data_IF_022947015963
#
_entry.id   IF_022947015963
#
_cell.length_a   1.000
_cell.length_b   1.000
_cell.length_c   1.000
_cell.angle_alpha   90.00
_cell.angle_beta   90.00
_cell.angle_gamma   90.00
#
_symmetry.space_group_name_H-M   'P 1'
#
loop_
_entity.id
_entity.type
_entity.pdbx_description
1 polymer ?
#
# COMPACT_ATOMS: atom_id res chain seq x y z
N UNK A 1 11.18 -26.69 -2.49
CA UNK A 1 10.18 -26.66 -1.82
C UNK A 1 9.94 -25.04 -1.40
N UNK A 2 8.57 -25.04 -2.37
CA UNK A 2 8.28 -23.97 -2.55
C UNK A 2 7.50 -23.47 -1.07
N UNK A 3 8.63 -22.02 -0.70
CA UNK A 3 7.82 -21.81 0.91
C UNK A 3 6.14 -20.88 0.66
N UNK A 4 5.22 -21.08 1.41
CA UNK A 4 3.82 -20.71 1.80
C UNK A 4 4.22 -18.87 2.12
N UNK A 5 4.06 -17.92 0.66
CA UNK A 5 4.67 -16.67 0.89
C UNK A 5 4.92 -15.97 -0.38
N UNK A 6 4.68 -16.84 -1.64
CA UNK A 6 4.76 -15.75 -2.45
C UNK A 6 3.25 -15.36 -2.95
N UNK A 7 3.33 -14.22 -3.25
CA UNK A 7 1.81 -13.45 -3.48
C UNK A 7 1.63 -14.38 -4.97
N UNK A 8 1.02 -15.22 -4.80
CA UNK A 8 0.39 -15.94 -5.99
C UNK A 8 -0.88 -15.93 -6.83
N UNK A 9 -1.11 -15.32 -5.96
CA UNK A 9 -3.08 -14.96 -6.12
C UNK A 9 -3.56 -14.90 -7.94
N UNK A 10 -2.99 -13.67 -8.39
CA UNK A 10 -3.10 -13.63 -9.95
C UNK A 10 -2.94 -14.68 -10.56
N UNK A 11 -2.39 -16.25 -10.07
CA UNK A 11 -1.77 -17.44 -10.98
C UNK A 11 -3.06 -18.48 -10.17
N UNK A 12 -4.09 -18.33 -9.46
CA UNK A 12 -5.04 -18.89 -8.61
C UNK A 12 -6.46 -18.55 -8.64
N UNK A 13 -6.88 -17.32 -9.61
CA UNK A 13 -7.79 -16.59 -9.94
C UNK A 13 -8.96 -17.78 -9.70
N UNK A 14 -8.84 -18.85 -10.72
CA UNK A 14 -10.19 -20.08 -10.66
C UNK A 14 -9.74 -20.86 -9.18
N UNK A 15 -9.17 -20.65 -7.94
CA UNK A 15 -9.57 -21.46 -7.11
C UNK A 15 -10.76 -21.39 -5.62
N UNK A 16 -10.94 -22.43 -5.19
CA UNK A 16 -12.40 -21.87 -4.05
C UNK A 16 -11.24 -21.20 -3.03
N UNK A 17 -10.35 -20.88 -2.98
CA UNK A 17 -9.67 -20.18 -2.14
C UNK A 17 -9.82 -18.67 -2.08
N UNK A 18 -10.05 -18.56 -3.35
CA UNK A 18 -10.32 -17.15 -4.32
C UNK A 18 -11.36 -16.97 -4.60
N UNK A 19 -12.40 -17.38 -4.28
CA UNK A 19 -13.72 -17.10 -4.77
C UNK A 19 -14.43 -16.02 -5.04
N UNK A 20 -15.08 -15.31 -6.09
CA UNK A 20 -15.72 -13.76 -6.15
C UNK A 20 -15.02 -13.11 -7.10
N UNK A 21 -15.85 -12.13 -7.16
CA UNK A 21 -15.49 -11.01 -8.44
C UNK A 21 -14.20 -10.43 -8.03
N UNK A 22 -14.32 -9.81 -5.99
CA UNK A 22 -13.59 -8.75 -5.55
C UNK A 22 -12.35 -9.24 -6.43
N UNK A 23 -11.55 -10.23 -6.09
CA UNK A 23 -9.95 -10.51 -6.41
C UNK A 23 -9.65 -10.33 -7.30
N UNK A 24 -10.50 -10.68 -8.44
CA UNK A 24 -10.30 -9.87 -10.25
C UNK A 24 -10.20 -8.42 -10.37
N UNK A 25 -11.25 -8.14 -9.80
CA UNK A 25 -11.32 -6.85 -10.21
C UNK A 25 -10.10 -5.86 -9.36
N UNK A 26 -9.69 -6.36 -7.88
CA UNK A 26 -8.74 -5.60 -7.51
C UNK A 26 -6.73 -5.56 -8.50
N UNK A 27 -6.82 -6.84 -8.81
CA UNK A 27 -6.27 -7.48 -9.51
C UNK A 27 -5.75 -6.39 -10.41
N UNK A 28 -6.97 -6.41 -11.36
CA UNK A 28 -7.43 -5.43 -12.74
C UNK A 28 -6.69 -4.34 -12.49
N UNK A 29 -7.15 -3.34 -11.26
CA UNK A 29 -6.86 -2.29 -10.96
C UNK A 29 -5.46 -2.08 -10.69
N UNK A 30 -4.84 -3.04 -10.01
CA UNK A 30 -3.68 -2.74 -9.45
C UNK A 30 -2.47 -3.13 -10.59
N UNK A 31 -2.50 -3.92 -11.71
CA UNK A 31 -1.59 -4.05 -13.24
C UNK A 31 -1.31 -2.42 -13.28
N UNK A 32 -2.20 -1.54 -13.09
CA UNK A 32 -1.94 -0.11 -13.59
C UNK A 32 -0.81 0.87 -13.03
N UNK A 33 -0.87 0.00 -11.87
CA UNK A 33 0.31 0.66 -10.75
C UNK A 33 1.77 -0.03 -11.25
N UNK A 34 1.66 -0.99 -11.59
CA UNK A 34 3.23 -1.68 -11.64
C UNK A 34 4.05 -1.14 -12.29
N UNK A 35 5.44 -1.33 -12.52
CA UNK A 35 6.54 -0.98 -12.84
C UNK A 35 7.83 -1.83 -12.85
N UNK A 36 8.75 -1.51 -13.63
CA UNK A 36 9.99 -2.06 -13.65
C UNK A 36 10.38 -2.04 -12.16
N UNK A 37 10.27 -1.11 -11.36
CA UNK A 37 10.69 -0.73 -10.16
C UNK A 37 9.99 -1.53 -8.72
N UNK A 38 8.65 -2.18 -9.18
CA UNK A 38 8.06 -2.33 -8.38
C UNK A 38 6.81 -3.41 -9.20
N UNK A 39 6.84 -4.79 -8.74
CA UNK A 39 5.89 -5.74 -9.24
C UNK A 39 4.75 -5.86 -8.15
N UNK A 40 3.84 -6.40 -8.73
CA UNK A 40 2.86 -6.93 -8.64
C UNK A 40 2.37 -7.21 -6.78
N UNK A 41 3.15 -7.83 -6.07
CA UNK A 41 3.49 -8.08 -5.08
C UNK A 41 3.64 -6.89 -4.28
N UNK A 42 4.16 -5.83 -4.74
CA UNK A 42 4.50 -4.43 -3.71
C UNK A 42 3.00 -3.85 -4.04
N UNK A 43 2.21 -3.86 -5.30
CA UNK A 43 1.05 -3.26 -5.53
C UNK A 43 0.08 -3.39 -4.37
N UNK A 44 0.36 -5.18 -4.26
CA UNK A 44 -1.06 -5.59 -3.72
C UNK A 44 -0.96 -5.05 -1.92
N UNK A 45 0.32 -5.40 -1.26
CA UNK A 45 0.86 -4.92 -0.25
C UNK A 45 0.20 -3.61 -0.19
N UNK A 46 0.76 -2.61 -1.03
CA UNK A 46 0.52 -1.28 -0.49
C UNK A 46 -1.10 -1.65 -0.74
N UNK A 47 -1.81 -1.81 -1.57
CA UNK A 47 -2.96 -1.74 -2.00
C UNK A 47 -3.92 -2.07 -0.48
N UNK A 48 -3.09 -3.12 0.51
CA UNK A 48 -3.74 -3.74 2.03
C UNK A 48 -3.63 -2.25 2.51
N UNK A 49 -2.63 -2.02 2.79
CA UNK A 49 -1.78 -0.82 3.85
C UNK A 49 -2.73 0.34 3.56
N UNK A 50 -2.90 0.91 2.26
CA UNK A 50 -4.16 2.21 1.33
C UNK A 50 -5.54 1.89 1.82
N UNK A 51 -5.86 0.40 1.72
CA UNK A 51 -7.37 -0.11 2.30
C UNK A 51 -8.06 0.30 3.89
N UNK A 52 -6.40 -0.37 4.63
CA UNK A 52 -6.93 0.03 6.09
C UNK A 52 -6.98 1.63 6.25
N UNK A 53 -6.08 2.70 5.51
CA UNK A 53 -5.94 3.93 5.91
C UNK A 53 -7.41 4.37 5.24
N UNK A 54 -8.12 3.88 4.54
CA UNK A 54 -8.59 4.94 3.55
C UNK A 54 -10.25 4.36 4.19
N UNK A 55 -10.10 3.66 5.54
CA UNK A 55 -11.39 3.74 6.16
C UNK A 55 -10.67 3.84 7.42
N UNK A 56 -9.95 4.82 8.27
CA UNK A 56 -9.89 5.49 8.95
C UNK A 56 -8.78 4.81 10.13
N UNK A 57 -8.33 3.20 9.85
CA UNK A 57 -7.41 2.51 10.12
C UNK A 57 -6.04 3.28 10.76
N UNK A 58 -5.24 2.48 10.95
CA UNK A 58 -3.96 2.85 11.75
C UNK A 58 -2.94 2.08 10.46
N UNK A 59 -2.13 3.46 10.40
CA UNK A 59 -0.98 3.23 9.41
C UNK A 59 -0.51 2.10 9.73
N UNK A 60 -0.40 1.18 9.15
CA UNK A 60 1.03 -0.25 8.56
C UNK A 60 1.43 0.36 8.06
N UNK A 61 2.82 -0.04 8.41
CA UNK A 61 3.99 0.58 8.00
C UNK A 61 4.42 -0.53 6.58
N UNK A 62 4.93 0.13 5.43
CA UNK A 62 5.18 -0.32 4.15
C UNK A 62 6.50 -0.67 4.16
N UNK A 63 7.43 -1.96 3.57
CA UNK A 63 8.39 -2.47 2.88
C UNK A 63 8.14 -2.93 1.79
N UNK A 64 9.17 -2.25 0.63
CA UNK A 64 9.20 -2.77 -1.08
C UNK A 64 10.12 -3.74 -0.92
N UNK A 65 10.17 -4.50 -1.79
CA UNK A 65 11.01 -4.97 -2.47
C UNK A 65 10.54 -7.02 -2.63
N UNK A 66 8.95 -6.90 -2.79
CA UNK A 66 8.50 -8.28 -2.84
C UNK A 66 8.89 -8.64 -4.63
N UNK A 67 9.14 -9.94 -4.79
CA UNK A 67 9.19 -10.62 -5.85
C UNK A 67 7.77 -10.90 -6.41
N UNK A 68 7.84 -10.92 -7.51
CA UNK A 68 6.21 -11.84 -8.16
C UNK A 68 6.94 -13.09 -8.93
N UNK A 69 5.54 -13.94 -8.39
CA UNK A 69 5.67 -15.17 -8.61
C UNK A 69 5.59 -15.75 -9.78
N UNK A 70 6.69 -16.40 -9.98
CA UNK A 70 6.50 -17.03 -11.48
C UNK A 70 5.27 -18.56 -11.90
N UNK A 71 5.16 -19.28 -10.87
CA UNK A 71 4.15 -19.98 -10.83
C UNK A 71 3.10 -19.90 -9.51
N UNK A 72 2.00 -20.32 -9.53
CA UNK A 72 1.35 -20.81 -8.11
C UNK A 72 1.80 -21.49 -6.92
N UNK A 73 1.84 -20.90 -6.03
CA UNK A 73 1.35 -21.56 -4.99
C UNK A 73 0.65 -22.79 -4.20
N UNK A 74 0.85 -23.51 -3.56
CA UNK A 74 -0.10 -24.46 -2.80
C UNK A 74 -0.95 -23.82 -1.86
N UNK A 75 -2.55 -24.42 -2.19
CA UNK A 75 -3.70 -23.59 -1.30
C UNK A 75 -3.33 -22.95 -0.10
N UNK A 76 -3.83 -21.71 0.15
CA UNK A 76 -3.33 -21.31 1.35
C UNK A 76 -4.31 -20.28 2.34
N UNK A 77 -5.23 -19.73 1.58
CA UNK A 77 -6.73 -19.24 2.21
C UNK A 77 -7.46 -20.59 3.14
N UNK A 78 -7.24 -20.08 4.45
CA UNK A 78 -8.50 -20.78 4.99
C UNK A 78 -9.70 -20.86 4.36
N UNK A 79 -10.66 -21.80 4.68
CA UNK A 79 -12.02 -21.65 3.93
C UNK A 79 -12.79 -21.70 5.84
N UNK A 80 -13.80 -21.50 5.50
CA UNK A 80 -14.80 -21.18 6.86
C UNK A 80 -15.53 -22.49 7.41
N UNK A 81 -15.22 -23.72 6.43
CA UNK A 81 -16.10 -24.78 7.04
C UNK A 81 -14.64 -25.93 7.61
N UNK A 82 -13.66 -25.24 7.53
CA UNK A 82 -12.64 -25.96 8.10
C UNK A 82 -12.33 -26.07 9.38
N UNK A 83 -12.00 -26.78 10.24
CA UNK A 83 -11.76 -27.26 11.62
C UNK A 83 -10.76 -25.88 11.92
N UNK A 84 -10.75 -26.15 13.48
CA UNK A 84 -9.92 -24.93 14.54
C UNK A 84 -8.39 -25.26 14.09
N UNK A 85 -8.02 -26.49 14.31
CA UNK A 85 -7.15 -27.04 14.09
C UNK A 85 -6.34 -27.00 12.71
N UNK A 86 -7.02 -26.75 11.75
CA UNK A 86 -6.61 -26.35 10.28
C UNK A 86 -6.04 -24.96 10.19
N UNK A 87 -6.63 -24.40 10.82
CA UNK A 87 -7.23 -22.76 11.05
C UNK A 87 -5.83 -22.58 11.65
N UNK A 88 -5.47 -23.13 13.03
CA UNK A 88 -4.14 -22.64 13.71
C UNK A 88 -3.33 -23.00 12.61
N UNK A 89 -2.95 -24.32 12.14
CA UNK A 89 -1.80 -24.39 11.36
C UNK A 89 -1.69 -24.13 10.46
N UNK A 90 -2.59 -23.44 9.57
CA UNK A 90 -2.25 -22.46 8.48
C UNK A 90 -1.57 -20.92 9.01
N UNK A 91 -1.96 -20.41 9.96
CA UNK A 91 -1.70 -19.38 10.65
C UNK A 91 -0.22 -19.60 11.00
N UNK A 92 -0.45 -20.64 12.25
CA UNK A 92 1.39 -20.76 12.42
C UNK A 92 2.36 -21.25 11.51
N UNK A 93 1.81 -21.26 9.91
CA UNK A 93 2.74 -21.65 9.19
C UNK A 93 3.52 -20.21 8.56
N UNK A 94 2.29 -19.25 8.28
CA UNK A 94 2.69 -17.79 8.36
C UNK A 94 3.61 -17.95 9.93
N UNK A 95 3.81 -17.87 10.61
CA UNK A 95 4.37 -17.42 11.71
C UNK A 95 3.38 -16.73 13.16
N UNK A 96 2.18 -17.07 12.77
CA UNK A 96 1.06 -16.44 13.63
C UNK A 96 1.03 -17.46 14.53
N UNK A 97 0.94 -16.77 16.43
CA UNK A 97 0.42 -17.68 17.47
C UNK A 97 -1.42 -17.82 17.36
N UNK A 98 -1.61 -18.28 18.14
CA UNK A 98 -3.24 -18.63 17.99
C UNK A 98 -3.95 -17.79 18.75
N UNK A 99 -3.30 -16.64 19.36
CA UNK A 99 -3.49 -15.43 19.81
C UNK A 99 -3.73 -14.72 18.82
N UNK A 100 -2.04 -14.61 18.25
CA UNK A 100 -2.63 -13.63 17.01
C UNK A 100 -3.24 -13.70 15.34
N UNK A 101 -3.88 -14.98 15.42
CA UNK A 101 -4.90 -15.36 14.63
C UNK A 101 -6.02 -14.79 15.03
N UNK A 102 -6.43 -15.50 15.76
CA UNK A 102 -7.42 -14.48 16.46
C UNK A 102 -7.87 -13.23 16.06
N UNK A 103 -6.82 -12.25 16.75
CA UNK A 103 -6.56 -10.80 16.31
C UNK A 103 -6.55 -10.23 15.14
N UNK A 104 -6.02 -10.78 14.37
CA UNK A 104 -5.57 -11.01 12.45
C UNK A 104 -7.03 -11.05 11.72
N UNK A 105 -8.11 -12.04 12.37
CA UNK A 105 -9.06 -12.24 12.12
C UNK A 105 -9.74 -10.62 12.13
N UNK A 106 -9.72 -10.77 13.52
CA UNK A 106 -10.57 -9.59 13.84
C UNK A 106 -10.22 -8.66 13.01
N UNK A 107 -8.89 -8.28 13.19
CA UNK A 107 -8.37 -6.74 12.28
C UNK A 107 -9.15 -7.02 11.09
N UNK A 108 -9.29 -8.29 10.25
CA UNK A 108 -9.59 -8.47 8.66
C UNK A 108 -11.09 -8.24 8.69
N UNK A 109 -11.88 -8.64 9.88
CA UNK A 109 -13.39 -8.58 9.55
C UNK A 109 -13.76 -7.16 10.52
N UNK A 110 -13.27 -6.27 10.81
CA UNK A 110 -13.85 -5.16 11.20
C UNK A 110 -14.50 -4.53 9.71
N UNK A 111 -13.86 -4.72 8.59
CA UNK A 111 -13.85 -4.09 7.30
C UNK A 111 -14.90 -5.20 6.46
N UNK A 112 -15.87 -5.08 5.36
CA UNK A 112 -16.30 -5.60 4.65
C UNK A 112 -17.49 -6.65 5.30
N UNK A 113 -17.92 -8.13 4.39
CA UNK A 113 -18.57 -9.25 4.87
C UNK A 113 -18.70 -10.06 3.74
N UNK A 114 -19.52 -11.03 4.19
CA UNK A 114 -19.92 -12.03 2.92
C UNK A 114 -20.85 -11.65 1.19
N UNK A 115 -20.45 -12.47 0.51
CA UNK A 115 -21.72 -12.10 -0.61
C UNK A 115 -22.47 -13.39 -0.53
N UNK A 116 -23.63 -12.97 -0.29
CA UNK A 116 -24.92 -14.59 -1.13
C UNK A 116 -24.81 -15.34 -2.43
N UNK A 117 -23.77 -14.20 -3.31
CA UNK A 117 -23.90 -14.85 -4.48
C UNK A 117 -22.98 -15.89 -4.88
N UNK A 118 -21.56 -15.49 -3.84
CA UNK A 118 -20.14 -16.15 -3.74
C UNK A 118 -20.10 -17.56 -2.91
N UNK A 119 -21.46 -17.14 -1.78
CA UNK A 119 -21.29 -18.15 -0.63
C UNK A 119 -22.59 -17.98 0.06
N UNK A 120 -23.65 -18.88 -1.10
CA UNK A 120 -24.85 -19.15 -1.02
C UNK A 120 -25.40 -19.40 0.61
N UNK A 121 -24.67 -20.80 0.94
CA UNK A 121 -25.04 -21.51 2.05
C UNK A 121 -24.25 -20.84 3.56
N UNK A 122 -24.21 -19.83 3.22
CA UNK A 122 -23.52 -18.43 4.33
C UNK A 122 -24.38 -17.65 4.65
N UNK A 123 -25.25 -17.20 3.58
CA UNK A 123 -25.86 -16.20 3.90
C UNK A 123 -27.71 -16.74 3.83
N UNK A 124 -28.36 -16.93 4.52
CA UNK A 124 -29.74 -17.48 4.71
C UNK A 124 -31.00 -17.09 3.92
N UNK A 125 -30.42 -16.04 4.63
CA UNK A 125 -31.63 -14.72 4.30
C UNK A 125 -31.61 -14.33 2.62
N UNK A 126 -32.85 -14.85 1.85
CA UNK A 126 -32.31 -14.83 0.57
C UNK A 126 -32.66 -13.10 -0.46
N UNK A 127 -33.30 -12.26 0.78
CA UNK A 127 -33.41 -11.09 0.69
C UNK A 127 -32.58 -10.27 0.45
N UNK A 128 -31.20 -10.52 1.37
CA UNK A 128 -30.24 -9.88 1.06
C UNK A 128 -28.68 -10.32 -0.25
N UNK A 129 -27.80 -9.81 -0.44
CA UNK A 129 -27.14 -10.51 -1.29
C UNK A 129 -25.72 -10.28 -0.29
N UNK A 130 -25.83 -9.24 0.39
CA UNK A 130 -24.67 -9.38 1.04
C UNK A 130 -24.59 -8.90 2.66
N UNK A 131 -24.02 -9.40 3.83
CA UNK A 131 -24.17 -9.46 4.84
C UNK A 131 -22.53 -8.59 5.21
N UNK A 132 -22.55 -7.61 6.51
CA UNK A 132 -21.50 -7.49 6.87
C UNK A 132 -21.21 -7.76 7.73
N UNK A 133 -19.50 -7.92 8.14
CA UNK A 133 -19.27 -8.44 9.68
C UNK A 133 -19.32 -7.88 10.71
N UNK A 134 -19.42 -6.64 10.65
CA UNK A 134 -19.73 -5.63 12.07
C UNK A 134 -21.25 -4.98 11.17
N UNK A 135 -21.26 -3.91 12.17
CA UNK A 135 -22.28 -2.81 11.65
C UNK A 135 -22.04 -1.57 11.09
N UNK A 136 -20.55 -1.11 11.07
CA UNK A 136 -19.86 -0.04 10.75
C UNK A 136 -19.20 -0.31 9.39
N UNK A 137 -18.99 0.99 8.51
CA UNK A 137 -17.90 0.78 7.35
C UNK A 137 -16.07 1.13 7.47
N UNK A 138 -15.95 1.75 8.70
CA UNK A 138 -14.91 2.25 9.40
C UNK A 138 -14.21 1.07 10.04
N UNK A 139 -12.27 1.13 10.08
CA UNK A 139 -11.93 0.16 10.52
C UNK A 139 -11.55 0.66 12.18
N UNK A 140 -12.33 -0.02 13.23
CA UNK A 140 -12.59 0.07 14.52
C UNK A 140 -13.19 -1.09 14.77
N UNK A 141 -13.24 -1.30 16.22
CA UNK A 141 -13.73 -2.48 17.38
C UNK A 141 -14.86 -3.21 16.86
N UNK A 142 -15.75 -2.55 16.33
CA UNK A 142 -17.34 -2.98 16.35
C UNK A 142 -17.42 -4.46 16.27
N UNK A 143 -16.63 -4.91 15.36
CA UNK A 143 -16.94 -6.40 14.99
C UNK A 143 -16.31 -7.63 16.62
N UNK A 144 -15.52 -6.73 17.41
CA UNK A 144 -15.31 -7.22 18.56
C UNK A 144 -16.18 -7.12 19.60
N UNK A 145 -16.91 -5.70 20.02
CA UNK A 145 -17.54 -5.44 20.80
C UNK A 145 -18.91 -5.92 20.73
N UNK A 146 -19.69 -6.27 19.58
CA UNK A 146 -20.56 -6.92 18.98
C UNK A 146 -20.51 -8.49 19.18
N UNK A 147 -19.59 -9.06 18.91
CA UNK A 147 -19.12 -10.42 19.29
C UNK A 147 -19.43 -10.74 20.84
N UNK A 148 -18.67 -9.93 21.81
CA UNK A 148 -18.95 -10.33 23.11
C UNK A 148 -20.04 -9.18 23.93
N UNK A 149 -20.86 -8.50 23.16
CA UNK A 149 -22.35 -8.63 23.76
C UNK A 149 -23.24 -9.53 23.35
N UNK A 150 -22.71 -9.97 22.32
CA UNK A 150 -23.80 -11.24 21.88
C UNK A 150 -24.75 -10.62 20.82
N UNK A 151 -24.50 -9.04 19.99
CA UNK A 151 -25.59 -8.56 19.54
C UNK A 151 -24.89 -8.54 17.79
N UNK A 152 -24.11 -9.73 17.71
CA UNK A 152 -23.51 -9.04 16.30
C UNK A 152 -24.00 -10.29 15.46
N UNK A 153 -24.16 -9.36 14.54
CA UNK A 153 -24.92 -9.84 12.54
C UNK A 153 -23.68 -10.78 11.72
N UNK A 154 -22.80 -11.01 12.10
CA UNK A 154 -21.54 -11.69 11.40
C UNK A 154 -22.73 -12.93 10.89
N UNK A 155 -22.29 -12.83 9.76
CA UNK A 155 -22.86 -14.26 9.01
C UNK A 155 -21.73 -15.74 9.65
N UNK A 156 -20.68 -15.38 9.68
CA UNK A 156 -19.45 -15.98 10.23
C UNK A 156 -19.69 -16.42 11.85
N UNK A 157 -20.36 -16.00 12.55
CA UNK A 157 -20.54 -16.19 13.90
C UNK A 157 -21.78 -17.04 14.10
N UNK A 158 -23.17 -15.94 13.52
CA UNK A 158 -24.41 -16.46 14.05
C UNK A 158 -25.00 -17.02 12.93
N UNK A 159 -23.96 -17.32 11.75
CA UNK A 159 -25.16 -18.21 10.93
C UNK A 159 -25.92 -19.66 11.43
N UNK A 160 -26.85 -20.05 10.29
CA UNK A 160 -27.67 -21.03 10.80
C UNK A 160 -26.64 -22.43 10.69
N UNK A 161 -25.59 -22.30 9.95
CA UNK A 161 -24.66 -23.41 9.96
C UNK A 161 -23.42 -23.58 10.75
N UNK A 162 -23.47 -24.31 11.74
CA UNK A 162 -22.64 -24.01 12.83
C UNK A 162 -20.78 -24.55 12.29
N UNK A 163 -21.12 -25.29 10.87
CA UNK A 163 -19.48 -25.66 10.43
C UNK A 163 -19.19 -24.07 10.03
N UNK A 164 -19.87 -23.55 9.06
CA UNK A 164 -19.16 -22.24 8.45
C UNK A 164 -19.15 -21.19 9.27
N UNK A 165 -19.56 -21.49 10.57
CA UNK A 165 -19.39 -20.45 11.58
C UNK A 165 -17.63 -20.34 12.05
N UNK A 166 -16.75 -19.82 11.18
CA UNK A 166 -15.71 -19.85 11.34
C UNK A 166 -14.98 -19.02 12.67
N UNK A 167 -15.96 -17.22 12.24
CA UNK A 167 -15.01 -16.48 13.25
C UNK A 167 -15.68 -16.65 14.89
N UNK A 168 -16.96 -17.46 15.04
CA UNK A 168 -17.42 -17.98 15.94
C UNK A 168 -16.32 -19.03 17.03
N UNK A 169 -15.97 -19.97 16.19
CA UNK A 169 -15.24 -21.08 16.77
C UNK A 169 -13.97 -20.60 16.67
N UNK A 170 -13.72 -19.96 16.20
CA UNK A 170 -12.12 -18.51 16.50
C UNK A 170 -11.72 -17.86 17.72
N UNK A 171 -12.82 -16.85 17.68
CA UNK A 171 -13.10 -15.77 18.17
C UNK A 171 -13.26 -16.33 19.88
N UNK A 172 -13.55 -17.55 20.19
CA UNK A 172 -13.65 -18.84 20.74
C UNK A 172 -12.96 -19.82 21.52
N UNK A 173 -11.69 -19.68 20.47
CA UNK A 173 -10.56 -20.88 20.77
C UNK A 173 -10.00 -20.67 22.07
N UNK A 174 -9.85 -19.21 22.84
CA UNK A 174 -9.05 -19.14 23.69
C UNK A 174 -10.21 -18.83 24.69
N UNK A 175 -10.60 -19.19 24.52
CA UNK A 175 -12.48 -18.23 25.99
C UNK A 175 -12.27 -16.86 25.92
N UNK A 176 -12.52 -16.65 24.38
CA UNK A 176 -12.19 -14.96 24.60
C UNK A 176 -11.49 -14.45 24.77
N UNK A 177 -10.37 -14.86 25.73
CA UNK A 177 -9.01 -13.81 26.23
C UNK A 177 -8.95 -12.76 25.60
N UNK A 178 -8.07 -13.11 24.02
CA UNK A 178 -8.02 -12.72 23.04
C UNK A 178 -9.21 -11.02 22.56
N UNK A 179 -10.20 -11.78 22.23
CA UNK A 179 -11.09 -10.77 22.14
C UNK A 179 -12.00 -10.10 23.76
N UNK A 180 -11.32 -9.88 24.86
CA UNK A 180 -11.15 -9.30 25.39
C UNK A 180 -10.34 -8.03 25.36
N UNK A 181 -8.97 -8.02 25.06
CA UNK A 181 -8.11 -7.37 24.87
C UNK A 181 -8.03 -6.13 23.86
N UNK A 182 -9.44 -5.66 23.64
CA UNK A 182 -9.26 -4.62 22.37
C UNK A 182 -9.14 -3.48 22.56
N UNK A 183 -8.52 -3.13 23.96
CA UNK A 183 -8.01 -1.39 23.86
C UNK A 183 -7.10 -1.22 23.33
N UNK A 184 -6.30 -2.12 22.65
CA UNK A 184 -5.18 -1.66 21.81
C UNK A 184 -5.56 -2.26 20.77
N UNK A 185 -6.81 -2.07 19.38
CA UNK A 185 -7.15 -2.76 18.88
C UNK A 185 -6.30 -2.22 17.44
N UNK A 186 -6.52 -1.12 17.81
CA UNK A 186 -5.74 -0.16 15.97
C UNK A 186 -4.27 -0.63 15.98
N UNK A 187 -3.39 -0.45 17.45
CA UNK A 187 -1.62 -0.87 17.50
C UNK A 187 -1.81 -2.52 16.80
N UNK A 188 -2.88 -3.14 17.57
CA UNK A 188 -2.80 -4.48 17.00
C UNK A 188 -2.67 -4.73 15.99
N UNK A 189 -3.66 -4.45 15.14
CA UNK A 189 -3.79 -4.41 13.74
C UNK A 189 -2.95 -3.96 13.25
N UNK A 190 -2.08 -2.95 12.80
CA UNK A 190 -0.74 -2.31 12.63
C UNK A 190 0.20 -3.27 12.76
N UNK A 191 0.59 -3.74 13.87
CA UNK A 191 1.32 -4.71 13.72
C UNK A 191 1.21 -6.22 12.88
N UNK A 192 0.02 -6.87 13.35
CA UNK A 192 -0.69 -7.54 12.37
C UNK A 192 -0.28 -7.63 11.01
N UNK A 193 -0.86 -6.53 10.68
CA UNK A 193 -1.00 -6.77 8.80
C UNK A 193 0.36 -6.18 8.47
N UNK A 194 1.57 -5.48 9.22
CA UNK A 194 2.85 -5.32 8.62
C UNK A 194 2.99 -6.68 8.47
N UNK A 195 3.47 -7.53 9.91
CA UNK A 195 3.80 -9.14 9.87
C UNK A 195 3.10 -9.85 8.53
N UNK A 196 1.93 -9.85 8.22
CA UNK A 196 1.02 -10.24 7.51
C UNK A 196 1.42 -9.99 5.97
N UNK A 197 1.71 -8.47 6.22
CA UNK A 197 2.42 -8.18 4.20
C UNK A 197 3.64 -8.38 3.90
N UNK A 198 4.35 -8.61 5.44
CA UNK A 198 5.66 -8.72 5.17
C UNK A 198 6.39 -10.46 5.12
N UNK A 199 5.32 -10.94 5.41
CA UNK A 199 5.44 -12.64 5.24
C UNK A 199 6.14 -12.55 3.73
N UNK A 200 7.16 -13.19 3.51
CA UNK A 200 7.92 -13.42 2.36
C UNK A 200 8.94 -14.61 2.16
N UNK A 201 9.07 -15.27 1.42
CA UNK A 201 10.18 -16.37 1.45
C UNK A 201 11.78 -15.97 1.89
N UNK A 202 12.48 -16.84 2.54
CA UNK A 202 13.70 -16.30 3.07
C UNK A 202 14.30 -15.62 2.40
N UNK A 203 14.55 -15.78 0.96
CA UNK A 203 15.80 -15.54 0.19
C UNK A 203 15.47 -13.82 -0.16
N UNK A 204 14.12 -13.47 0.15
CA UNK A 204 13.60 -11.98 -0.56
C UNK A 204 13.87 -11.64 0.42
N UNK A 205 14.75 -10.30 0.36
CA UNK A 205 14.88 -8.88 1.19
C UNK A 205 14.15 -7.58 1.01
N UNK A 206 13.04 -7.49 2.09
CA UNK A 206 12.41 -6.27 2.03
C UNK A 206 13.02 -4.57 2.23
N UNK A 207 12.70 -3.24 1.85
CA UNK A 207 13.61 -2.76 1.95
C UNK A 207 13.70 -1.83 4.16
N UNK A 208 13.84 -1.08 3.97
CA UNK A 208 13.31 -0.49 5.23
C UNK A 208 12.05 0.38 5.36
N UNK A 209 11.47 0.62 6.38
CA UNK A 209 10.36 1.32 6.28
C UNK A 209 10.25 2.33 5.05
N UNK A 210 9.18 2.27 4.14
CA UNK A 210 9.19 3.38 3.10
C UNK A 210 8.20 4.64 3.56
N UNK A 211 9.29 5.72 3.85
CA UNK A 211 9.07 7.22 4.21
C UNK A 211 8.41 7.80 3.04
N UNK A 212 7.99 8.72 2.91
CA UNK A 212 7.60 9.82 2.08
C UNK A 212 9.26 10.71 1.85
N UNK A 213 9.17 10.44 0.58
CA UNK A 213 10.86 11.38 0.12
C UNK A 213 10.11 12.46 0.39
N UNK A 214 11.11 13.56 0.88
CA UNK A 214 11.05 14.67 1.15
C UNK A 214 11.08 15.60 -0.46
N UNK A 215 12.06 15.56 -1.32
CA UNK A 215 12.65 15.77 -2.45
C UNK A 215 12.06 15.01 -3.53
N UNK A 216 10.74 14.65 -4.26
CA UNK A 216 10.50 14.13 -5.56
C UNK A 216 10.78 14.50 -6.12
N UNK A 217 11.87 13.56 -7.09
CA UNK A 217 11.81 14.51 -8.81
C UNK A 217 10.50 13.72 -9.25
N UNK A 218 9.62 14.79 -10.42
CA UNK A 218 8.89 13.95 -11.46
C UNK A 218 8.76 14.15 -12.43
N UNK A 219 7.91 13.48 -13.71
CA UNK A 219 8.05 14.08 -14.50
C UNK A 219 8.98 14.01 -15.87
N UNK A 220 10.05 13.61 -15.10
CA UNK A 220 11.40 13.82 -15.67
C UNK A 220 11.53 13.51 -17.79
N UNK A 221 11.56 14.15 -19.01
CA UNK A 221 11.75 14.09 -19.80
C UNK A 221 12.77 14.56 -20.70
N UNK A 222 13.03 14.05 -21.90
CA UNK A 222 13.90 14.88 -22.78
C UNK A 222 13.39 14.29 -24.19
N UNK A 223 13.06 14.92 -24.73
CA UNK A 223 12.13 14.75 -25.69
C UNK A 223 12.90 15.75 -27.22
N UNK A 224 12.89 15.68 -28.65
CA UNK A 224 12.79 16.24 -29.67
C UNK A 224 11.77 17.84 -29.50
N UNK A 225 12.58 18.51 -30.19
CA UNK A 225 11.46 19.69 -30.15
C UNK A 225 11.47 20.70 -31.64
N UNK A 226 11.77 20.59 -32.91
CA UNK A 226 12.38 20.88 -33.89
C UNK A 226 13.68 21.48 -33.90
N UNK A 227 14.23 22.50 -34.89
CA UNK A 227 15.48 23.44 -34.82
C UNK A 227 16.43 22.90 -34.03
N UNK A 228 16.78 21.95 -33.94
CA UNK A 228 17.76 21.09 -33.45
C UNK A 228 18.18 21.15 -32.03
N UNK A 229 16.74 21.13 -31.17
CA UNK A 229 16.91 21.56 -29.76
C UNK A 229 15.61 20.23 -29.18
N UNK A 230 16.33 19.87 -27.65
CA UNK A 230 15.28 19.09 -27.08
C UNK A 230 14.97 20.09 -26.28
N UNK A 231 13.30 19.39 -25.64
CA UNK A 231 12.66 20.02 -24.35
C UNK A 231 12.99 19.45 -23.96
N UNK A 232 13.31 19.78 -22.33
CA UNK A 232 13.55 19.25 -20.90
C UNK A 232 12.45 19.80 -20.32
N UNK A 233 12.02 18.60 -19.41
CA UNK A 233 10.59 19.01 -18.68
C UNK A 233 10.77 17.73 -17.44
N UNK A 234 10.63 18.88 -15.97
CA UNK A 234 10.66 17.79 -15.62
C UNK A 234 9.81 18.98 -14.32
N UNK A 235 9.35 18.06 -12.73
CA UNK A 235 9.29 18.37 -11.84
C UNK A 235 9.99 18.12 -10.72
N UNK A 236 9.75 18.89 -9.39
CA UNK A 236 10.61 18.78 -8.15
C UNK A 236 9.32 19.12 -7.12
N UNK A 237 8.53 17.92 -6.36
CA UNK A 237 7.42 18.31 -5.31
C UNK A 237 8.77 18.23 -3.50
N UNK A 238 7.95 19.07 -3.08
CA UNK A 238 8.61 19.32 -1.57
C UNK A 238 7.00 18.76 -0.87
N UNK A 239 7.80 18.63 0.38
CA UNK A 239 6.62 18.26 1.44
C UNK A 239 6.08 19.83 2.65
N UNK A 240 6.49 20.67 1.98
CA UNK A 240 6.51 22.20 2.66
C UNK A 240 6.34 22.91 1.91
N UNK A 241 5.06 24.20 2.49
CA UNK A 241 5.51 25.36 1.73
C UNK A 241 5.97 26.04 1.78
N UNK A 242 6.58 27.52 1.44
CA UNK A 242 7.55 28.37 1.71
C UNK A 242 7.22 29.26 0.32
N UNK A 243 6.49 30.03 0.83
CA UNK A 243 6.78 31.48 -0.44
C UNK A 243 7.91 32.15 -0.62
N UNK A 244 8.96 32.36 0.37
CA UNK A 244 10.45 32.64 0.02
C UNK A 244 11.21 31.53 -0.73
N UNK A 245 10.45 30.75 -0.50
CA UNK A 245 11.71 29.30 -1.41
C UNK A 245 12.10 29.95 -2.93
N UNK A 246 12.89 29.90 -3.43
CA UNK A 246 13.59 29.60 -4.43
C UNK A 246 14.36 28.65 -4.90
N UNK A 247 13.73 28.06 -6.06
CA UNK A 247 13.83 26.34 -6.58
C UNK A 247 14.96 26.73 -7.73
N UNK A 248 15.66 26.19 -8.20
CA UNK A 248 16.39 26.37 -9.55
C UNK A 248 17.14 24.98 -10.44
N UNK A 249 16.22 24.59 -11.12
CA UNK A 249 17.07 23.68 -11.79
C UNK A 249 18.22 23.71 -12.77
N UNK A 250 19.43 23.05 -12.47
CA UNK A 250 20.37 23.16 -13.47
C UNK A 250 20.55 21.67 -13.76
N UNK A 251 21.61 22.08 -15.29
CA UNK A 251 22.27 21.19 -15.22
C UNK A 251 23.52 20.83 -16.15
N UNK A 252 24.02 19.82 -16.53
CA UNK A 252 25.46 19.59 -17.61
C UNK A 252 25.27 19.44 -18.96
N UNK A 253 25.91 19.58 -19.51
CA UNK A 253 26.13 19.25 -21.10
C UNK A 253 27.02 17.93 -21.09
N UNK A 254 26.71 17.49 -21.98
CA UNK A 254 27.85 16.11 -22.00
C UNK A 254 29.59 16.54 -21.93
N UNK A 255 30.04 17.66 -22.54
CA UNK A 255 31.06 18.07 -23.22
C UNK A 255 31.70 19.45 -22.42
N UNK A 256 30.57 19.97 -20.96
CA UNK A 256 31.08 20.93 -20.27
C UNK A 256 30.86 22.35 -21.64
N UNK A 257 30.85 22.36 -22.91
CA UNK A 257 31.41 22.97 -23.78
C UNK A 257 30.12 24.34 -24.01
N UNK A 258 28.86 24.07 -23.27
CA UNK A 258 27.98 25.31 -23.92
C UNK A 258 27.38 25.68 -22.02
N UNK A 259 27.24 24.84 -21.50
CA UNK A 259 27.04 24.95 -19.48
C UNK A 259 28.26 25.51 -19.05
N UNK A 260 29.58 25.53 -19.54
CA UNK A 260 30.61 25.56 -18.79
C UNK A 260 30.59 24.62 -17.14
N UNK A 261 31.30 25.23 -16.29
CA UNK A 261 31.54 24.01 -14.98
C UNK A 261 30.88 24.32 -13.91
N UNK A 262 29.86 25.46 -14.17
CA UNK A 262 28.69 25.87 -13.39
C UNK A 262 27.43 25.45 -13.40
N UNK A 263 27.24 24.51 -14.87
CA UNK A 263 26.24 24.01 -15.62
C UNK A 263 25.39 25.42 -16.12
N UNK A 264 23.89 24.90 -17.03
CA UNK A 264 22.60 25.23 -17.42
C UNK A 264 22.14 25.74 -16.20
N UNK A 265 21.29 26.72 -16.01
CA UNK A 265 20.21 26.99 -15.03
C UNK A 265 18.84 27.48 -15.50
N UNK A 266 17.60 27.21 -15.19
CA UNK A 266 16.47 27.77 -15.24
C UNK A 266 15.55 27.65 -13.85
N UNK A 267 14.65 28.70 -13.82
CA UNK A 267 14.27 28.67 -12.75
C UNK A 267 12.58 28.44 -13.28
N UNK A 268 11.63 27.49 -12.27
CA UNK A 268 10.33 26.75 -12.69
C UNK A 268 9.67 27.87 -13.25
N UNK A 269 9.13 26.74 -14.48
CA UNK A 269 7.80 27.45 -15.27
C UNK A 269 6.44 28.06 -14.27
N UNK A 270 6.35 26.98 -13.72
CA UNK A 270 5.01 27.61 -12.88
C UNK A 270 5.27 26.44 -11.77
N UNK A 271 4.83 26.93 -10.28
CA UNK A 271 4.50 26.01 -9.00
C UNK A 271 3.06 26.47 -8.61
N UNK A 272 2.70 25.07 -8.15
CA UNK A 272 1.49 25.12 -7.52
C UNK A 272 1.10 23.98 -6.24
N UNK A 273 0.37 24.39 -5.46
CA UNK A 273 0.17 23.15 -4.34
C UNK A 273 0.26 21.85 -4.65
N UNK A 274 1.14 21.46 -3.94
CA UNK A 274 1.20 19.74 -4.33
C UNK A 274 0.42 18.88 -3.39
N UNK A 275 -0.46 18.04 -4.32
CA UNK A 275 -1.61 16.71 -3.85
C UNK A 275 -1.00 15.35 -2.98
N UNK A 276 -1.32 15.68 -2.08
CA UNK A 276 -0.68 14.24 -0.28
C UNK A 276 -2.47 13.31 -1.14
N UNK A 277 -1.35 12.06 -1.10
CA UNK A 277 -2.31 11.09 -0.74
C UNK A 277 -2.86 10.91 0.80
N UNK A 278 -3.95 9.77 1.09
CA UNK A 278 -4.30 10.04 1.95
C UNK A 278 -3.02 9.46 3.30
N UNK A 279 -2.40 8.47 2.99
CA UNK A 279 -1.81 7.91 3.76
C UNK A 279 -0.61 9.36 3.88
N UNK A 280 -0.03 10.23 3.24
CA UNK A 280 0.47 11.36 3.81
C UNK A 280 0.20 12.45 4.52
N UNK A 281 -0.93 12.45 4.39
CA UNK A 281 -1.91 12.87 5.24
C UNK A 281 -2.10 12.72 7.13
N UNK A 282 -1.99 10.92 6.69
CA UNK A 282 -1.78 10.90 8.33
C UNK A 282 -0.82 10.70 9.27
N UNK A 283 0.36 10.84 8.19
CA UNK A 283 1.51 11.42 8.64
C UNK A 283 2.10 12.71 8.86
N UNK A 284 0.96 13.47 8.69
CA UNK A 284 0.84 14.93 9.28
C UNK A 284 1.57 15.69 8.28
N UNK A 285 1.52 15.20 6.79
CA UNK A 285 1.94 15.91 5.37
C UNK A 285 0.50 16.31 4.79
N UNK A 286 0.25 17.76 5.45
CA UNK A 286 -0.84 18.23 4.35
C UNK A 286 -0.77 19.34 3.47
N UNK A 287 0.75 20.08 3.37
CA UNK A 287 0.84 20.75 2.56
C UNK A 287 2.42 20.41 1.43
N UNK A 288 2.60 21.29 0.86
CA UNK A 288 3.73 21.06 -0.20
C UNK A 288 3.58 21.82 -1.47
N UNK A 289 4.91 21.89 -1.94
CA UNK A 289 4.79 22.78 -3.25
C UNK A 289 5.20 21.74 -4.29
N UNK A 290 4.82 21.84 -5.33
CA UNK A 290 5.18 21.46 -6.57
C UNK A 290 5.52 22.18 -7.77
N UNK A 291 7.16 22.38 -8.32
CA UNK A 291 7.54 23.19 -9.37
C UNK A 291 7.58 22.56 -10.40
N UNK A 292 7.60 22.94 -11.34
CA UNK A 292 7.70 22.94 -12.95
C UNK A 292 8.28 23.01 -13.56
N UNK A 293 9.10 22.33 -14.63
CA UNK A 293 10.22 23.25 -15.23
C UNK A 293 10.04 22.74 -16.98
N UNK A 294 10.78 23.72 -17.59
CA UNK A 294 10.58 23.27 -18.76
C UNK A 294 11.64 24.30 -19.54
N UNK A 295 12.15 23.45 -20.20
CA UNK A 295 13.89 24.18 -21.14
C UNK A 295 14.42 23.56 -22.10
N UNK A 296 14.80 24.21 -22.74
CA UNK A 296 15.31 24.41 -24.52
C UNK A 296 16.61 23.64 -24.02
N UNK A 297 17.49 22.50 -24.24
CA UNK A 297 18.62 21.81 -24.18
C UNK A 297 19.08 21.55 -25.97
N UNK A 298 20.14 22.34 -25.66
CA UNK A 298 21.20 21.58 -27.60
C UNK A 298 21.30 20.26 -27.70
N UNK A 299 20.75 20.17 -29.00
CA UNK A 299 20.60 18.22 -29.28
C UNK A 299 22.29 18.01 -29.23
N UNK A 300 23.67 18.75 -29.82
CA UNK A 300 24.20 18.46 -30.10
C UNK A 300 25.19 18.41 -28.77
N UNK A 301 25.12 19.39 -27.32
CA UNK A 301 25.94 19.33 -26.56
C UNK A 301 24.87 18.17 -25.42
N UNK A 302 23.38 18.15 -25.78
CA UNK A 302 22.75 17.28 -24.88
C UNK A 302 23.16 17.80 -23.30
N UNK A 303 22.15 16.67 -22.57
CA UNK A 303 22.30 16.48 -21.31
C UNK A 303 23.11 15.42 -20.43
N UNK A 304 24.08 15.90 -19.80
CA UNK A 304 24.43 14.55 -18.81
C UNK A 304 23.78 14.25 -17.62
N UNK A 305 23.75 15.47 -16.87
CA UNK A 305 23.38 15.27 -15.30
C UNK A 305 22.00 16.47 -15.51
N UNK A 306 21.36 16.41 -13.91
CA UNK A 306 20.65 17.76 -13.81
C UNK A 306 20.50 17.57 -12.12
N UNK A 307 20.03 18.32 -11.47
CA UNK A 307 20.05 18.46 -10.43
C UNK A 307 19.48 19.88 -10.36
N UNK A 308 18.62 20.13 -8.78
CA UNK A 308 17.62 21.24 -8.04
C UNK A 308 18.87 21.98 -6.85
N UNK A 309 18.66 22.77 -7.09
CA UNK A 309 19.13 23.71 -5.68
C UNK A 309 18.06 24.29 -5.26
N UNK A 310 17.66 24.51 -4.20
CA UNK A 310 16.94 25.27 -2.72
C UNK A 310 17.13 26.00 -2.12
N UNK A 311 16.85 27.22 -2.15
CA UNK A 311 17.09 28.37 -1.10
C UNK A 311 16.18 28.33 -0.25
N UNK A 312 15.91 28.27 0.87
CA UNK A 312 14.82 28.61 1.77
C UNK A 312 14.37 30.26 1.80
N UNK A 313 15.35 31.20 1.67
CA UNK A 313 15.26 32.24 1.70
C UNK A 313 15.43 32.98 3.31
N UNK A 314 15.72 32.25 3.92
CA UNK A 314 15.86 32.30 5.35
C UNK A 314 17.46 32.94 5.53
N UNK A 315 18.36 32.53 4.92
CA UNK A 315 19.74 32.54 5.30
C UNK A 315 20.57 31.27 5.25
N UNK A 316 19.83 30.42 5.65
CA UNK A 316 20.20 28.83 5.90
C UNK A 316 20.96 28.38 4.73
N UNK A 317 22.06 27.42 4.80
CA UNK A 317 22.48 27.09 3.46
C UNK A 317 22.09 26.28 2.40
N UNK A 318 21.87 26.19 1.38
CA UNK A 318 21.23 26.01 -0.18
C UNK A 318 21.18 24.54 -0.06
N UNK A 319 20.32 23.52 -0.32
CA UNK A 319 19.88 22.13 -0.68
C UNK A 319 19.91 21.57 -1.83
N UNK A 320 20.97 20.73 -1.87
CA UNK A 320 21.59 20.21 -3.12
C UNK A 320 20.71 18.56 -3.68
N UNK A 321 20.10 18.73 -4.48
CA UNK A 321 19.03 18.02 -4.88
C UNK A 321 19.77 16.83 -6.13
N UNK A 322 20.74 15.69 -6.01
CA UNK A 322 21.07 15.68 -7.46
C UNK A 322 20.31 14.18 -7.94
N UNK A 323 19.16 13.89 -7.38
CA UNK A 323 18.95 12.59 -7.86
C UNK A 323 20.02 11.19 -8.13
N UNK A 324 21.10 10.93 -7.73
CA UNK A 324 21.83 10.34 -7.94
C UNK A 324 22.75 10.34 -9.25
N UNK A 325 22.95 11.45 -9.52
CA UNK A 325 24.13 12.41 -10.28
C UNK A 325 24.51 11.72 -12.07
#
# INVERSE_FOLDING_TARGET
MTVPGVLTVRLRMDWIDNVGSGMQASINDFVFFTSPANGLADIIAMGAVIGVAACDGPIVPFRAGKVDATAAGPPGVPEPHQDLASHTESFRRQSFTESEMIALIACGHTLGGVRREDFPGIIHDTSVNFTTFDSTIQFDNVVVTEYLSGTTNNPLVVGPNMTTNSDFRIFSSDGNVTMQRYDSFSKTCSSLFERMINTVPKDVKLSEVVEPIEHKVGDTRLFPDGNSTFTLTTSLRLLSLNEQRAVTLFWADRQGSVCGTSGCSVQPESSHRAFFTYLARMRGITEGTEYVFNTKVNVTSSISKFWFVIDEGDGSESVVVDNGG
#
